data_IF_441758422030
#
_entry.id   IF_441758422030
#
_cell.length_a   1.000
_cell.length_b   1.000
_cell.length_c   1.000
_cell.angle_alpha   90.00
_cell.angle_beta   90.00
_cell.angle_gamma   90.00
#
_symmetry.space_group_name_H-M   'P 1'
#
loop_
_entity.id
_entity.type
_entity.pdbx_description
1 polymer ?
#
# COMPACT_ATOMS: atom_id res chain seq x y z
N UNK A 1 -19.52 8.31 -12.67
CA UNK A 1 -18.74 8.76 -11.46
C UNK A 1 -18.66 7.13 -10.36
N UNK A 2 -19.80 6.94 -9.77
CA UNK A 2 -19.87 5.70 -8.63
C UNK A 2 -18.24 4.54 -9.96
N UNK A 3 -18.48 4.21 -11.04
CA UNK A 3 -17.31 3.26 -11.52
C UNK A 3 -16.17 3.84 -11.46
N UNK A 4 -15.57 5.00 -11.66
CA UNK A 4 -14.65 5.28 -10.85
C UNK A 4 -13.98 5.84 -9.65
N UNK A 5 -14.59 5.78 -8.59
CA UNK A 5 -14.30 5.57 -7.46
C UNK A 5 -14.60 3.88 -6.82
N UNK A 6 -15.32 2.92 -7.46
CA UNK A 6 -14.75 1.54 -7.48
C UNK A 6 -13.62 1.03 -8.34
N UNK A 7 -13.29 1.75 -9.77
CA UNK A 7 -11.96 1.23 -9.98
C UNK A 7 -10.89 2.18 -9.20
N UNK A 8 -10.69 3.14 -8.74
CA UNK A 8 -10.24 3.55 -7.88
C UNK A 8 -9.65 3.15 -6.55
N UNK A 9 -10.85 2.21 -6.03
CA UNK A 9 -10.94 1.57 -4.70
C UNK A 9 -10.33 0.25 -4.67
N UNK A 10 -10.33 -0.49 -6.19
CA UNK A 10 -9.79 -1.53 -6.67
C UNK A 10 -8.62 -1.82 -7.11
N UNK A 11 -7.55 -0.51 -7.32
CA UNK A 11 -6.46 -0.45 -7.53
C UNK A 11 -6.04 -0.09 -6.19
N UNK A 12 -6.76 0.33 -5.61
CA UNK A 12 -6.03 1.09 -3.96
C UNK A 12 -5.79 -0.53 -3.25
N UNK A 13 -6.45 -1.56 -3.14
CA UNK A 13 -6.84 -2.78 -3.34
C UNK A 13 -5.94 -3.75 -3.22
N UNK A 14 -5.36 -3.84 -5.17
CA UNK A 14 -4.29 -4.43 -5.84
C UNK A 14 -3.21 -3.64 -5.32
N UNK A 15 -3.12 -2.75 -4.69
CA UNK A 15 -1.58 -2.05 -4.21
C UNK A 15 -1.21 -2.06 -3.01
N UNK A 16 -2.70 -2.46 -2.06
CA UNK A 16 -2.30 -2.82 -0.95
C UNK A 16 -1.60 -4.46 -0.79
N UNK A 17 -2.42 -5.07 -1.46
CA UNK A 17 -1.81 -6.83 -1.70
C UNK A 17 -0.41 -6.82 -1.83
N UNK A 18 0.04 -5.91 -2.82
CA UNK A 18 1.30 -6.18 -3.34
C UNK A 18 2.59 -4.71 -2.38
N UNK A 19 1.60 -4.35 -1.46
CA UNK A 19 2.81 -4.18 -0.09
C UNK A 19 2.77 -5.16 0.69
N UNK A 20 1.83 -6.01 0.94
CA UNK A 20 1.98 -7.31 1.41
C UNK A 20 2.96 -8.19 0.76
N UNK A 21 2.53 -8.13 -0.41
CA UNK A 21 3.84 -9.61 -0.93
C UNK A 21 5.13 -8.62 -0.76
N UNK A 22 5.48 -7.53 -0.73
CA UNK A 22 6.89 -7.24 -1.15
C UNK A 22 7.35 -7.20 0.75
N UNK A 23 6.32 -7.11 1.62
CA UNK A 23 6.68 -6.82 2.84
C UNK A 23 6.94 -8.62 3.81
N UNK A 24 6.10 -9.48 2.93
CA UNK A 24 6.23 -11.11 3.22
C UNK A 24 8.07 -11.45 2.87
N UNK A 25 7.86 -10.84 1.22
CA UNK A 25 9.14 -11.44 1.16
C UNK A 25 10.49 -10.91 2.11
N UNK A 26 10.79 -9.05 2.54
CA UNK A 26 11.67 -8.97 3.08
C UNK A 26 11.78 -9.89 4.56
N UNK A 27 10.48 -10.30 4.86
CA UNK A 27 10.51 -10.71 6.52
C UNK A 27 11.41 -12.20 6.06
N UNK A 28 10.79 -13.06 4.82
CA UNK A 28 11.96 -13.92 5.03
C UNK A 28 13.15 -13.99 4.07
N UNK A 29 13.26 -12.75 3.60
CA UNK A 29 15.20 -12.63 3.40
C UNK A 29 15.63 -12.22 4.60
N UNK A 30 14.80 -11.59 5.68
CA UNK A 30 15.40 -11.06 7.23
C UNK A 30 15.80 -12.59 8.00
N UNK A 31 14.93 -12.79 7.93
CA UNK A 31 14.93 -14.56 8.98
C UNK A 31 15.96 -15.67 8.43
N UNK A 32 16.52 -15.29 7.09
CA UNK A 32 17.51 -16.22 6.43
C UNK A 32 18.68 -15.33 6.82
N UNK A 33 19.01 -14.02 7.05
CA UNK A 33 20.16 -13.01 7.10
C UNK A 33 20.97 -13.75 7.74
N UNK A 34 21.30 -14.83 8.99
CA UNK A 34 22.02 -15.33 9.46
C UNK A 34 22.81 -16.36 8.83
N UNK A 35 21.89 -17.04 7.26
CA UNK A 35 22.55 -17.79 6.67
C UNK A 35 23.17 -17.49 5.67
N UNK A 36 23.21 -16.10 5.35
CA UNK A 36 23.92 -15.52 3.75
C UNK A 36 25.39 -15.05 4.66
N UNK A 37 26.37 -15.33 3.86
CA UNK A 37 27.28 -15.09 3.84
C UNK A 37 27.51 -13.20 3.73
N UNK A 38 28.43 -12.68 5.18
CA UNK A 38 28.11 -11.40 5.50
C UNK A 38 29.42 -10.70 4.57
N UNK A 39 28.61 -9.99 4.32
CA UNK A 39 29.14 -8.74 3.13
C UNK A 39 28.70 -7.42 1.80
N UNK A 40 29.26 -7.08 1.46
CA UNK A 40 28.77 -5.79 1.00
C UNK A 40 27.50 -6.40 0.02
N UNK A 41 27.22 -7.42 -0.59
CA UNK A 41 26.35 -8.26 -1.58
C UNK A 41 25.35 -8.79 -0.67
N UNK A 42 25.47 -9.16 0.47
CA UNK A 42 24.21 -9.50 1.28
C UNK A 42 23.43 -8.11 2.18
N UNK A 43 24.15 -7.09 2.35
CA UNK A 43 23.41 -5.63 2.81
C UNK A 43 22.92 -4.86 1.69
N UNK A 44 23.17 -5.16 0.25
CA UNK A 44 22.73 -4.45 -0.80
C UNK A 44 21.42 -5.42 -1.07
N UNK A 45 21.74 -6.45 -0.61
CA UNK A 45 19.96 -7.29 -0.87
C UNK A 45 19.21 -6.85 0.12
N UNK A 46 19.74 -6.86 0.94
CA UNK A 46 18.79 -6.70 2.49
C UNK A 46 17.93 -4.77 1.87
N UNK A 47 19.41 -3.99 1.98
CA UNK A 47 18.69 -2.68 1.12
C UNK A 47 17.69 -2.56 0.58
N UNK A 48 18.20 -3.32 -0.70
CA UNK A 48 17.27 -3.68 -1.71
C UNK A 48 16.08 -3.87 -1.87
N UNK A 49 15.80 -4.84 -0.52
CA UNK A 49 14.47 -5.19 -0.28
C UNK A 49 13.77 -4.18 0.47
N UNK A 50 14.31 -3.00 1.83
CA UNK A 50 13.87 -2.21 1.99
C UNK A 50 13.28 -0.93 1.55
N UNK A 51 14.08 -0.90 0.26
CA UNK A 51 13.92 0.53 -0.60
C UNK A 51 12.69 0.22 -1.49
N UNK A 52 12.44 -1.58 -1.49
CA UNK A 52 10.97 -1.94 -2.42
C UNK A 52 10.06 -1.42 -1.23
N UNK A 53 10.10 -2.13 -0.28
CA UNK A 53 8.70 -1.83 0.70
C UNK A 53 8.40 -0.51 0.48
N UNK A 54 9.57 0.94 0.81
CA UNK A 54 9.55 1.78 0.95
C UNK A 54 8.51 2.80 -0.33
N UNK A 55 9.10 1.96 -1.62
CA UNK A 55 8.34 2.16 -2.95
C UNK A 55 6.97 1.89 -2.63
N UNK A 56 6.64 1.18 -3.08
CA UNK A 56 5.41 0.32 -3.08
C UNK A 56 4.47 0.50 -1.57
N UNK A 57 4.80 1.50 -0.18
CA UNK A 57 4.09 2.03 0.22
C UNK A 57 3.56 3.05 -0.57
N UNK A 58 4.97 4.55 -0.55
CA UNK A 58 4.88 5.43 -1.22
C UNK A 58 3.41 4.91 -2.33
N UNK A 59 3.70 4.41 -3.71
CA UNK A 59 2.50 4.01 -4.60
C UNK A 59 1.53 3.40 -3.88
N UNK A 60 0.90 2.99 -2.96
CA UNK A 60 -0.39 2.75 -2.44
C UNK A 60 -0.51 4.38 -1.94
N UNK A 61 0.54 4.99 -0.83
CA UNK A 61 -0.30 6.46 -0.43
C UNK A 61 -0.56 7.20 -1.81
N UNK A 62 0.06 7.11 -2.74
CA UNK A 62 -0.39 8.16 -4.20
C UNK A 62 -1.49 7.70 -4.31
N UNK A 63 -2.02 6.47 -4.50
CA UNK A 63 -3.43 5.84 -5.04
C UNK A 63 -4.92 6.06 -3.73
N UNK A 64 -4.18 5.55 -2.54
CA UNK A 64 -5.11 5.99 -1.13
C UNK A 64 -5.32 7.65 -1.10
N UNK A 65 -4.68 8.53 -1.32
CA UNK A 65 -4.56 10.00 -1.52
C UNK A 65 -5.73 10.16 -2.98
N UNK A 66 -5.32 9.71 -4.10
CA UNK A 66 -5.96 9.81 -4.93
C UNK A 66 -7.41 9.60 -4.77
N UNK A 67 -7.76 8.97 -4.58
CA UNK A 67 -8.99 7.76 -4.06
C UNK A 67 -9.52 9.26 -2.75
N UNK A 68 -9.52 9.56 -1.68
CA UNK A 68 -9.93 10.17 -0.86
C UNK A 68 -9.73 11.64 -1.65
N UNK A 69 -9.25 12.08 -2.47
CA UNK A 69 -9.13 13.16 -3.09
C UNK A 69 -11.01 13.31 -3.55
N UNK A 70 -10.95 12.26 -4.68
CA UNK A 70 -12.45 12.01 -5.33
C UNK A 70 -13.77 11.28 -4.17
N UNK A 71 -13.26 11.05 -3.31
CA UNK A 71 -14.38 10.74 -2.06
C UNK A 71 -14.85 12.00 -1.66
N UNK A 72 -13.94 12.81 -0.94
CA UNK A 72 -14.18 14.44 -0.55
C UNK A 72 -14.94 15.13 -1.81
N UNK A 73 -14.79 14.84 -2.78
CA UNK A 73 -15.11 16.05 -3.92
C UNK A 73 -16.40 15.68 -4.17
N UNK A 74 -17.09 14.74 -3.69
CA UNK A 74 -18.51 14.44 -3.40
C UNK A 74 -19.28 14.81 -2.28
N UNK A 75 -20.81 15.65 -2.71
CA UNK A 75 -21.41 15.97 -1.72
C UNK A 75 -22.05 14.69 -0.55
N UNK A 76 -21.57 15.40 0.77
CA UNK A 76 -21.13 14.01 2.05
C UNK A 76 -22.24 13.49 1.69
N UNK A 77 -23.23 13.51 1.49
CA UNK A 77 -24.87 13.09 1.71
C UNK A 77 -25.12 11.91 0.64
N UNK A 78 -24.48 11.79 -0.22
CA UNK A 78 -24.28 10.70 -1.53
C UNK A 78 -23.41 9.54 -1.42
N UNK A 79 -22.23 9.79 -0.89
CA UNK A 79 -21.58 8.39 -0.73
C UNK A 79 -21.43 7.75 0.12
N UNK A 80 -22.53 8.41 1.23
CA UNK A 80 -22.62 7.07 2.97
C UNK A 80 -24.23 6.54 2.06
N UNK A 81 -24.58 7.15 1.34
CA UNK A 81 -26.18 6.75 0.98
C UNK A 81 -26.57 5.74 0.18
N UNK A 82 -25.69 6.08 -0.87
CA UNK A 82 -26.08 5.16 -2.53
C UNK A 82 -25.13 3.82 -2.62
N UNK A 83 -23.31 4.15 -2.03
CA UNK A 83 -22.14 3.65 -2.54
C UNK A 83 -21.83 2.36 -1.95
N UNK A 84 -21.97 2.69 -0.91
CA UNK A 84 -21.49 1.17 0.67
C UNK A 84 -19.48 1.36 0.05
N UNK A 85 -19.29 2.48 -0.36
CA UNK A 85 -17.60 2.68 -0.35
C UNK A 85 -17.10 3.33 1.02
N UNK A 86 -16.27 3.12 1.21
CA UNK A 86 -15.40 3.73 2.29
C UNK A 86 -15.38 5.22 2.03
N UNK A 87 -15.42 6.21 3.07
CA UNK A 87 -15.43 7.72 2.77
C UNK A 87 -13.84 8.37 3.15
N UNK A 88 -12.78 6.96 3.61
CA UNK A 88 -11.29 7.72 3.11
C UNK A 88 -10.87 6.13 3.20
N UNK A 89 -9.70 5.99 2.81
CA UNK A 89 -8.43 5.66 2.72
C UNK A 89 -7.70 6.02 3.97
N UNK A 90 -6.98 4.88 5.19
CA UNK A 90 -5.93 5.12 5.92
C UNK A 90 -4.17 5.31 4.92
N UNK A 91 -3.49 6.12 5.08
CA UNK A 91 -2.33 6.39 4.71
C UNK A 91 -1.26 5.06 5.23
N UNK A 92 -0.53 4.96 4.57
CA UNK A 92 0.65 3.72 4.86
C UNK A 92 1.44 4.06 6.53
N UNK A 93 1.31 5.41 6.50
CA UNK A 93 1.85 5.80 8.25
C UNK A 93 0.64 5.67 9.09
N UNK A 94 -0.40 5.41 8.38
CA UNK A 94 -1.49 4.97 9.83
C UNK A 94 -1.70 3.34 9.86
N UNK A 95 -1.46 2.54 8.88
CA UNK A 95 -1.75 1.30 8.82
C UNK A 95 -0.47 0.60 9.85
N UNK A 96 -1.36 0.17 10.94
CA UNK A 96 -0.39 -0.50 11.74
C UNK A 96 -0.64 -1.90 11.41
N UNK A 97 -1.45 -2.32 10.83
CA UNK A 97 -1.53 -3.79 9.97
C UNK A 97 -1.26 -4.25 8.83
N UNK A 98 -0.58 -4.59 7.54
CA UNK A 98 -1.06 -4.32 6.26
C UNK A 98 -1.70 -6.10 6.09
#
# INVERSE_FOLDING_TARGET
>A
MRNGLTSSLSEVARQRAQVRNVLERREVLRARQDSLTPGPERDAELSGADNRVSLEQRRYDERAAGYNASAASFPSGWVGRLSGLPSALPLSSEISTW
#
